data_IF_524128978976
#
_entry.id   IF_524128978976
#
_cell.length_a   1.000
_cell.length_b   1.000
_cell.length_c   1.000
_cell.angle_alpha   90.00
_cell.angle_beta   90.00
_cell.angle_gamma   90.00
#
_symmetry.space_group_name_H-M   'P 1'
#
loop_
_entity.id
_entity.type
_entity.pdbx_description
1 polymer ?
#
# COMPACT_ATOMS: atom_id res chain seq x y z
N UNK A 1 -45.81 0.91 54.23
CA UNK A 1 -46.15 -0.14 53.36
C UNK A 1 -46.30 0.73 52.33
N UNK A 2 -45.18 1.02 51.11
CA UNK A 2 -45.55 1.78 49.89
C UNK A 2 -44.37 2.08 49.48
N UNK A 3 -43.67 1.98 47.85
CA UNK A 3 -42.40 1.65 48.06
C UNK A 3 -41.72 2.92 47.14
N UNK A 4 -40.29 2.93 47.29
CA UNK A 4 -39.25 3.61 46.96
C UNK A 4 -38.98 3.68 45.67
N UNK A 5 -38.93 5.00 44.94
CA UNK A 5 -37.96 4.78 43.33
C UNK A 5 -36.90 3.72 42.76
N UNK A 6 -37.04 3.35 42.09
CA UNK A 6 -35.11 2.58 41.27
C UNK A 6 -34.32 3.50 40.50
N UNK A 7 -33.65 3.38 41.06
CA UNK A 7 -32.34 4.49 40.00
C UNK A 7 -32.18 3.78 39.06
N UNK A 8 -32.16 5.03 38.33
CA UNK A 8 -32.07 5.13 36.53
C UNK A 8 -30.71 4.63 35.91
N UNK A 9 -30.52 4.04 35.12
CA UNK A 9 -29.47 3.34 34.30
C UNK A 9 -28.70 4.23 34.32
N UNK A 10 -27.31 4.29 34.36
CA UNK A 10 -26.33 5.04 34.46
C UNK A 10 -25.51 4.06 33.01
N UNK A 11 -26.20 4.41 31.80
CA UNK A 11 -25.60 4.04 30.69
C UNK A 11 -23.81 4.48 30.14
N UNK A 12 -22.70 3.32 30.26
CA UNK A 12 -21.79 3.25 30.15
C UNK A 12 -21.34 3.43 28.78
N UNK A 13 -20.51 4.70 28.82
CA UNK A 13 -20.12 5.13 27.82
C UNK A 13 -18.73 5.46 27.76
N UNK A 14 -18.38 3.94 26.71
CA UNK A 14 -16.91 3.51 26.66
C UNK A 14 -16.92 3.46 24.95
N UNK A 15 -17.53 4.26 24.37
CA UNK A 15 -16.99 4.64 22.61
C UNK A 15 -15.70 6.05 22.70
N UNK A 16 -15.13 6.02 22.93
CA UNK A 16 -13.72 7.02 22.77
C UNK A 16 -13.74 7.25 21.08
N UNK A 17 -14.27 7.83 20.66
CA UNK A 17 -14.43 8.55 19.44
C UNK A 17 -12.73 8.95 19.59
N UNK A 18 -11.69 8.57 18.57
CA UNK A 18 -10.29 8.73 18.78
C UNK A 18 -10.79 9.67 17.29
N UNK A 19 -10.36 11.04 17.58
CA UNK A 19 -10.74 12.00 16.41
C UNK A 19 -9.79 12.52 15.38
N UNK A 20 -8.67 11.28 15.41
CA UNK A 20 -8.52 11.13 14.28
C UNK A 20 -8.89 10.38 12.84
N UNK A 21 -9.05 10.98 11.99
CA UNK A 21 -9.40 10.59 10.94
C UNK A 21 -8.65 9.03 10.22
N UNK A 22 -7.46 8.79 10.52
CA UNK A 22 -6.37 8.29 9.95
C UNK A 22 -6.59 6.65 10.58
N UNK A 23 -7.63 6.57 11.46
CA UNK A 23 -7.87 4.50 12.03
C UNK A 23 -8.84 3.88 11.70
N UNK A 24 -8.99 3.03 11.34
CA UNK A 24 -9.85 1.96 11.12
C UNK A 24 -10.06 1.86 12.20
N UNK A 25 -11.43 1.09 12.37
CA UNK A 25 -12.24 0.42 13.48
C UNK A 25 -12.74 -0.66 13.00
N UNK A 26 -13.12 -2.15 13.55
CA UNK A 26 -13.58 -3.05 13.20
C UNK A 26 -14.29 -4.19 14.87
N UNK A 27 -14.95 -4.11 15.15
CA UNK A 27 -15.36 -5.19 16.03
C UNK A 27 -15.99 -6.13 15.47
N UNK A 28 -15.57 -7.81 15.67
CA UNK A 28 -16.48 -8.96 15.15
C UNK A 28 -16.92 -9.57 17.04
N UNK A 29 -17.78 -10.78 16.49
CA UNK A 29 -18.56 -11.52 17.32
C UNK A 29 -19.89 -12.16 17.52
N UNK A 30 -20.61 -13.02 17.94
CA UNK A 30 -19.76 -14.39 18.07
C UNK A 30 -20.61 -15.46 17.59
N UNK A 31 -20.21 -17.10 17.36
CA UNK A 31 -21.19 -18.17 17.37
C UNK A 31 -21.48 -18.58 19.10
N UNK A 32 -22.38 -18.36 19.19
CA UNK A 32 -23.75 -19.25 19.70
C UNK A 32 -25.03 -18.33 20.36
N UNK A 33 -25.94 -18.72 19.51
CA UNK A 33 -27.37 -19.47 19.76
C UNK A 33 -28.23 -18.72 18.85
N UNK A 34 -28.36 -19.76 17.97
CA UNK A 34 -30.05 -20.00 17.21
C UNK A 34 -30.44 -18.92 16.31
N UNK A 35 -29.89 -19.10 15.24
CA UNK A 35 -30.53 -18.30 14.22
C UNK A 35 -29.54 -18.21 12.97
N UNK A 36 -29.54 -19.05 11.69
CA UNK A 36 -28.38 -18.83 10.79
C UNK A 36 -27.80 -17.64 10.61
N UNK A 37 -26.44 -17.40 11.13
CA UNK A 37 -25.74 -16.53 10.67
C UNK A 37 -24.20 -16.43 11.50
N UNK A 38 -23.71 -16.43 10.00
CA UNK A 38 -21.67 -17.09 10.20
C UNK A 38 -20.98 -16.54 11.02
N UNK A 39 -20.27 -17.66 11.49
CA UNK A 39 -19.42 -16.98 12.82
C UNK A 39 -18.16 -16.22 12.51
N UNK A 40 -18.27 -15.27 13.97
CA UNK A 40 -17.67 -14.69 13.39
C UNK A 40 -17.62 -13.13 12.31
N UNK A 41 -18.77 -12.89 11.87
CA UNK A 41 -18.95 -11.68 11.46
C UNK A 41 -18.51 -10.43 12.10
N UNK A 42 -18.35 -9.16 11.11
CA UNK A 42 -17.99 -8.11 11.37
C UNK A 42 -19.36 -7.37 12.04
N UNK A 43 -19.07 -6.80 13.09
CA UNK A 43 -20.30 -6.26 13.55
C UNK A 43 -20.33 -4.33 13.65
N UNK A 44 -18.77 -4.31 13.51
CA UNK A 44 -19.08 -2.86 13.00
C UNK A 44 -17.73 -2.12 12.21
N UNK A 45 -17.90 -1.14 11.52
CA UNK A 45 -17.43 -0.65 10.70
C UNK A 45 -17.25 1.05 10.40
N UNK A 46 -16.39 1.45 11.07
CA UNK A 46 -16.25 2.99 11.21
C UNK A 46 -15.66 3.68 9.92
N UNK A 47 -16.25 5.07 9.49
CA UNK A 47 -16.01 5.49 8.17
C UNK A 47 -14.37 5.43 8.63
N UNK A 48 -13.18 5.73 9.30
CA UNK A 48 -11.84 5.29 8.62
C UNK A 48 -12.01 4.14 8.60
N UNK A 49 -12.07 3.06 8.62
CA UNK A 49 -12.49 1.45 8.32
C UNK A 49 -12.99 1.73 6.15
N UNK A 50 -13.96 2.47 6.49
CA UNK A 50 -14.23 2.45 4.91
C UNK A 50 -13.30 3.01 3.97
N UNK A 51 -12.68 4.06 4.64
CA UNK A 51 -11.14 5.13 3.93
C UNK A 51 -10.25 4.00 3.28
N UNK A 52 -9.78 3.59 4.57
CA UNK A 52 -8.73 2.56 4.51
C UNK A 52 -8.86 1.40 3.95
N UNK A 53 -10.18 0.70 3.79
CA UNK A 53 -10.00 -0.30 2.93
C UNK A 53 -11.06 -0.65 1.78
N UNK A 54 -11.80 0.97 1.68
CA UNK A 54 -12.46 1.23 0.33
C UNK A 54 -14.40 0.12 0.35
N UNK A 55 -14.32 -0.79 1.50
CA UNK A 55 -15.54 -1.11 1.53
C UNK A 55 -16.60 -0.30 2.43
N UNK A 56 -17.76 0.29 1.97
CA UNK A 56 -19.10 0.31 2.89
C UNK A 56 -19.35 -0.07 3.98
N UNK A 57 -19.62 -0.09 5.26
CA UNK A 57 -20.17 -0.62 6.55
C UNK A 57 -21.25 -1.26 5.95
N UNK A 58 -22.44 -1.26 5.26
CA UNK A 58 -23.31 -2.04 4.55
C UNK A 58 -22.75 -2.98 3.92
N UNK A 59 -21.46 -3.44 3.39
CA UNK A 59 -21.26 -4.35 2.42
C UNK A 59 -20.86 -5.78 3.22
N UNK A 60 -20.31 -5.20 4.15
CA UNK A 60 -19.19 -5.89 5.28
C UNK A 60 -19.63 -6.41 6.47
N UNK A 61 -20.72 -5.68 6.87
CA UNK A 61 -21.36 -5.80 8.22
C UNK A 61 -22.29 -7.46 8.16
N UNK A 62 -21.76 -8.18 8.57
CA UNK A 62 -21.83 -9.93 8.84
C UNK A 62 -20.93 -11.05 8.04
N UNK A 63 -20.06 -10.22 7.13
CA UNK A 63 -19.12 -11.17 6.77
C UNK A 63 -17.90 -10.99 7.68
N UNK A 64 -17.08 -12.00 7.10
CA UNK A 64 -15.70 -12.48 7.64
C UNK A 64 -14.75 -11.07 7.75
N UNK A 65 -14.07 -10.94 8.53
CA UNK A 65 -13.09 -10.56 8.40
C UNK A 65 -11.59 -10.21 7.62
N UNK A 66 -11.84 -11.67 7.23
CA UNK A 66 -10.98 -12.03 6.33
C UNK A 66 -10.49 -11.65 4.55
N UNK A 67 -11.97 -11.03 4.03
CA UNK A 67 -12.09 -10.58 3.03
C UNK A 67 -11.05 -9.61 2.98
N UNK A 68 -11.02 -9.01 4.06
CA UNK A 68 -9.48 -8.01 4.02
C UNK A 68 -8.09 -8.62 4.07
N UNK A 69 -7.52 -10.13 4.08
CA UNK A 69 -6.78 -10.44 4.59
C UNK A 69 -6.25 -11.30 3.24
N UNK A 70 -5.26 -10.95 2.82
CA UNK A 70 -4.56 -11.83 1.76
C UNK A 70 -4.45 -13.17 2.03
N UNK A 71 -4.37 -13.96 0.62
CA UNK A 71 -4.55 -15.44 0.66
C UNK A 71 -3.59 -15.86 1.97
N UNK A 72 -2.26 -15.73 1.09
CA UNK A 72 -1.18 -15.89 1.78
C UNK A 72 -1.09 -15.59 3.43
N UNK A 73 -1.91 -14.97 4.06
CA UNK A 73 -1.93 -14.20 5.21
C UNK A 73 -3.15 -14.73 6.25
N UNK A 74 -3.82 -15.32 5.73
CA UNK A 74 -4.88 -15.99 6.30
C UNK A 74 -4.98 -16.38 7.93
N UNK A 75 -3.81 -17.16 8.45
CA UNK A 75 -3.55 -17.63 9.46
C UNK A 75 -3.13 -16.93 10.27
N UNK A 76 -2.55 -15.51 10.39
CA UNK A 76 -2.15 -14.40 10.81
C UNK A 76 -3.41 -14.03 12.02
N UNK A 77 -4.83 -14.40 11.37
CA UNK A 77 -6.10 -14.46 11.80
C UNK A 77 -6.36 -15.21 12.97
N UNK A 78 -6.19 -16.47 12.44
CA UNK A 78 -6.09 -17.49 13.74
C UNK A 78 -5.38 -17.27 15.16
N UNK A 79 -3.60 -16.72 14.42
CA UNK A 79 -3.33 -16.27 15.44
C UNK A 79 -3.69 -15.30 16.41
N UNK A 80 -3.84 -14.53 15.75
CA UNK A 80 -4.89 -13.15 16.50
C UNK A 80 -5.76 -13.71 17.37
N UNK A 81 -7.01 -14.38 17.03
CA UNK A 81 -8.00 -14.96 17.44
C UNK A 81 -7.65 -15.83 18.66
N UNK A 82 -6.38 -16.68 18.61
CA UNK A 82 -6.10 -17.73 19.93
C UNK A 82 -5.75 -16.83 20.75
N UNK A 83 -4.82 -15.31 21.02
CA UNK A 83 -4.70 -14.56 21.53
C UNK A 83 -5.60 -14.03 22.37
N UNK A 84 -6.45 -13.18 21.03
CA UNK A 84 -7.41 -12.77 21.78
C UNK A 84 -8.59 -13.77 23.07
N UNK A 85 -8.74 -15.21 22.41
CA UNK A 85 -9.61 -16.12 23.55
C UNK A 85 -8.75 -16.22 24.78
N UNK A 86 -7.37 -15.95 24.93
CA UNK A 86 -7.03 -16.44 25.82
C UNK A 86 -7.04 -14.76 26.86
N UNK A 87 -7.68 -13.50 26.23
CA UNK A 87 -7.40 -12.15 26.96
C UNK A 87 -6.34 -11.34 27.10
N UNK A 88 -5.20 -11.73 26.36
CA UNK A 88 -4.36 -11.09 25.37
C UNK A 88 -4.76 -9.69 24.50
N UNK A 89 -4.08 -9.08 24.50
CA UNK A 89 -3.78 -8.17 23.81
C UNK A 89 -2.92 -8.23 22.40
N UNK A 90 -2.92 -8.24 21.46
CA UNK A 90 -2.08 -7.94 20.30
C UNK A 90 -1.59 -6.48 19.98
N UNK A 91 -0.64 -6.20 20.56
CA UNK A 91 -0.38 -4.44 19.91
C UNK A 91 0.89 -4.89 18.65
N UNK A 92 0.69 -3.38 18.04
CA UNK A 92 1.80 -3.37 16.79
C UNK A 92 1.99 -4.39 16.23
N UNK A 93 1.06 -4.93 15.61
CA UNK A 93 1.24 -5.80 14.73
C UNK A 93 1.18 -5.40 13.22
N UNK A 94 2.52 -5.03 12.65
CA UNK A 94 2.62 -5.09 11.48
C UNK A 94 2.31 -5.85 10.33
N UNK A 95 0.97 -5.26 9.46
CA UNK A 95 0.77 -6.49 8.31
C UNK A 95 0.31 -5.96 7.22
N UNK A 96 -0.06 -6.74 6.21
CA UNK A 96 -0.10 -6.20 5.19
C UNK A 96 -1.93 -6.46 5.11
N UNK A 97 -2.97 -5.73 4.31
CA UNK A 97 -3.97 -6.22 4.66
C UNK A 97 -4.78 -5.63 2.59
N UNK A 98 -5.76 -6.71 2.23
CA UNK A 98 -6.39 -5.81 1.07
C UNK A 98 -7.09 -4.65 1.04
N UNK A 99 -7.34 -3.92 -0.04
CA UNK A 99 -8.65 -3.16 0.04
C UNK A 99 -9.31 -3.75 -1.37
N UNK A 100 -10.64 -2.99 -1.34
CA UNK A 100 -11.57 -3.53 -1.85
C UNK A 100 -11.06 -3.76 -4.05
N UNK A 101 -10.29 -2.80 -3.85
CA UNK A 101 -9.89 -2.35 -5.11
C UNK A 101 -8.78 -3.40 -5.61
N UNK A 102 -8.73 -4.51 -4.32
CA UNK A 102 -6.96 -5.10 -5.22
C UNK A 102 -6.03 -4.79 -4.47
N UNK A 103 -5.73 -3.64 -4.26
CA UNK A 103 -4.33 -3.06 -3.39
C UNK A 103 -4.32 -3.93 -2.35
N UNK A 104 -2.67 -3.66 -2.02
CA UNK A 104 -2.35 -4.00 -0.57
C UNK A 104 -1.89 -2.44 0.47
N UNK A 105 -2.90 -2.60 1.68
CA UNK A 105 -2.45 -1.60 2.35
C UNK A 105 -1.38 -2.23 3.57
N UNK A 106 -0.30 -1.65 4.13
CA UNK A 106 0.73 -1.45 5.32
C UNK A 106 0.02 -1.47 6.37
N UNK A 107 -0.62 -1.85 7.25
CA UNK A 107 -1.15 -1.00 8.81
C UNK A 107 -0.60 -2.00 9.85
N UNK A 108 0.03 -0.96 10.96
CA UNK A 108 -0.39 -1.73 12.00
C UNK A 108 -1.69 -1.88 12.78
N UNK A 109 -1.68 -3.02 13.30
CA UNK A 109 -3.02 -3.95 13.85
C UNK A 109 -2.79 -3.56 15.57
N UNK A 110 -4.08 -3.50 15.93
CA UNK A 110 -3.88 -3.71 17.36
C UNK A 110 -5.30 -4.15 17.98
N UNK A 111 -5.34 -5.68 18.31
CA UNK A 111 -6.11 -6.10 19.02
C UNK A 111 -6.69 -6.58 20.24
N UNK A 112 -7.74 -5.83 20.69
CA UNK A 112 -8.29 -6.02 21.80
C UNK A 112 -9.63 -7.02 22.01
N UNK A 113 -9.59 -7.71 23.24
CA UNK A 113 -10.65 -8.49 23.65
C UNK A 113 -11.72 -7.93 24.06
N UNK A 114 -13.14 -8.28 24.13
CA UNK A 114 -14.26 -7.14 24.12
C UNK A 114 -14.73 -7.97 25.51
N UNK A 115 -15.40 -7.34 25.97
CA UNK A 115 -15.73 -8.41 27.41
C UNK A 115 -17.14 -7.74 27.35
N UNK A 116 -18.14 -8.68 28.15
CA UNK A 116 -18.89 -8.66 28.30
C UNK A 116 -19.03 -7.58 30.11
N UNK A 117 -20.51 -7.87 30.83
CA UNK A 117 -20.20 -7.13 31.78
C UNK A 117 -20.06 -8.55 33.24
N UNK A 118 -19.86 -9.59 32.52
CA UNK A 118 -19.62 -10.74 33.68
C UNK A 118 -18.07 -10.83 33.31
N UNK A 119 -17.58 -10.19 32.03
CA UNK A 119 -16.06 -10.66 32.18
C UNK A 119 -15.99 -11.55 31.41
N UNK A 120 -16.57 -11.91 30.74
CA UNK A 120 -16.80 -13.17 29.16
C UNK A 120 -16.01 -12.43 28.33
N UNK A 121 -15.15 -12.94 27.80
CA UNK A 121 -14.46 -12.52 26.28
C UNK A 121 -15.88 -12.92 25.25
N UNK A 122 -16.60 -11.47 24.82
CA UNK A 122 -17.47 -11.29 24.12
C UNK A 122 -17.62 -11.15 22.49
N UNK A 123 -16.08 -10.75 22.75
CA UNK A 123 -15.67 -10.02 20.99
C UNK A 123 -14.37 -9.38 21.08
N UNK A 124 -13.92 -8.91 19.58
CA UNK A 124 -12.53 -8.72 19.38
C UNK A 124 -12.68 -7.02 18.71
N UNK A 125 -11.71 -5.96 19.26
CA UNK A 125 -11.70 -5.36 18.41
C UNK A 125 -10.75 -4.67 18.27
N UNK A 126 -10.45 -4.31 16.58
CA UNK A 126 -9.90 -4.24 15.87
C UNK A 126 -9.19 -2.46 15.40
N UNK A 127 -7.83 -2.15 15.60
CA UNK A 127 -7.95 -1.26 14.93
C UNK A 127 -6.82 -1.14 14.16
N UNK A 128 -6.95 -0.50 12.87
CA UNK A 128 -5.62 -0.55 11.90
C UNK A 128 -5.91 0.72 11.60
N UNK A 129 -4.35 1.30 12.05
CA UNK A 129 -3.66 2.46 11.43
C UNK A 129 -3.10 2.43 9.88
N UNK A 130 -3.13 3.26 8.99
CA UNK A 130 -2.28 2.75 7.23
C UNK A 130 -0.80 3.51 7.92
N UNK A 131 0.22 2.31 7.33
CA UNK A 131 1.53 2.51 7.05
C UNK A 131 1.92 2.82 6.24
N UNK A 132 1.19 2.96 4.59
CA UNK A 132 1.36 2.60 3.64
C UNK A 132 2.09 4.00 3.31
N UNK A 133 1.99 5.08 3.40
CA UNK A 133 2.22 6.53 3.39
C UNK A 133 4.19 6.84 4.03
N UNK A 134 3.59 6.02 5.34
CA UNK A 134 4.80 6.08 5.71
C UNK A 134 6.04 5.54 5.88
N UNK A 135 5.80 4.19 5.39
CA UNK A 135 6.46 3.62 4.89
C UNK A 135 7.21 4.24 3.65
N UNK A 136 6.37 4.16 2.39
CA UNK A 136 6.84 4.38 1.19
C UNK A 136 7.45 5.73 1.62
N UNK A 137 7.59 6.82 2.02
CA UNK A 137 8.30 7.67 2.38
C UNK A 137 9.76 7.32 3.32
N UNK A 138 9.79 6.46 4.04
CA UNK A 138 10.58 6.10 4.68
C UNK A 138 12.05 5.21 3.98
N UNK A 139 10.85 4.74 3.01
CA UNK A 139 12.07 3.90 1.73
C UNK A 139 12.41 4.78 1.03
N UNK A 140 11.89 5.71 0.45
CA UNK A 140 12.35 6.96 -0.38
C UNK A 140 13.64 7.77 0.25
N UNK A 141 13.26 7.60 1.47
CA UNK A 141 14.73 8.84 1.90
C UNK A 141 15.95 7.35 2.40
N UNK A 142 15.74 6.55 2.53
CA UNK A 142 16.68 5.52 2.29
C UNK A 142 17.68 5.12 1.35
N UNK A 143 16.27 5.50 0.38
CA UNK A 143 16.92 5.39 -1.21
C UNK A 143 18.14 6.89 -1.24
N UNK A 144 17.24 7.70 -1.20
CA UNK A 144 18.41 8.74 -1.08
C UNK A 144 19.53 9.06 -0.53
N UNK A 145 19.17 8.73 0.64
CA UNK A 145 20.49 8.34 1.57
C UNK A 145 21.74 7.53 1.19
N UNK A 146 21.28 6.15 0.46
CA UNK A 146 22.05 4.97 0.20
C UNK A 146 22.54 5.80 -1.43
N UNK A 147 21.78 6.40 -2.07
CA UNK A 147 22.05 6.94 -3.26
C UNK A 147 23.45 8.23 -2.96
N UNK A 148 22.72 8.96 -2.46
CA UNK A 148 23.92 9.90 -1.62
C UNK A 148 25.34 9.45 -1.69
N UNK A 149 25.24 8.06 -0.60
CA UNK A 149 26.76 7.45 -0.07
C UNK A 149 27.90 7.39 -1.56
N UNK A 150 26.72 6.59 -2.03
CA UNK A 150 27.40 5.91 -3.70
C UNK A 150 28.08 6.98 -4.57
N UNK A 151 27.00 8.10 -4.65
CA UNK A 151 27.53 8.99 -5.46
C UNK A 151 28.51 9.97 -4.91
N UNK A 152 28.78 10.04 -3.08
CA UNK A 152 30.01 10.86 -2.26
C UNK A 152 31.42 9.47 -2.80
N UNK A 153 31.71 8.49 -3.45
CA UNK A 153 32.08 7.30 -3.02
C UNK A 153 32.92 7.67 -4.23
N UNK A 154 32.23 7.50 -4.98
CA UNK A 154 32.63 6.26 -6.29
C UNK A 154 33.36 8.14 -7.46
N UNK A 155 34.90 8.17 -7.63
CA UNK A 155 34.83 8.63 -9.04
C UNK A 155 34.69 8.22 -10.30
N UNK A 156 34.40 7.22 -10.28
CA UNK A 156 33.44 6.08 -11.40
C UNK A 156 32.04 6.89 -11.29
N UNK A 157 31.36 7.39 -12.46
CA UNK A 157 30.25 7.89 -12.28
C UNK A 157 29.04 6.54 -13.11
N UNK A 158 29.87 5.78 -14.00
CA UNK A 158 29.00 4.68 -14.61
C UNK A 158 28.79 3.58 -13.64
N UNK A 159 29.68 3.10 -12.78
CA UNK A 159 29.16 1.94 -11.74
C UNK A 159 28.35 3.00 -10.35
N UNK A 160 28.35 3.72 -10.20
CA UNK A 160 27.35 4.99 -9.28
C UNK A 160 26.05 5.07 -10.11
N UNK A 161 25.89 5.12 -11.05
CA UNK A 161 24.38 5.67 -11.78
C UNK A 161 23.49 4.33 -12.40
N UNK A 162 24.81 3.06 -12.40
CA UNK A 162 24.20 1.79 -12.80
C UNK A 162 23.66 1.72 -10.81
N UNK A 163 24.51 1.20 -10.03
CA UNK A 163 24.08 1.24 -8.62
C UNK A 163 22.69 1.86 -8.11
N UNK A 164 22.68 3.53 -8.64
CA UNK A 164 21.15 4.08 -8.49
C UNK A 164 20.26 4.09 -9.30
N UNK A 165 20.35 3.07 -10.63
CA UNK A 165 19.09 2.58 -11.29
C UNK A 165 18.74 0.87 -10.48
N UNK A 166 19.67 0.57 -10.16
CA UNK A 166 19.32 -0.72 -9.42
C UNK A 166 18.59 -0.66 -7.88
N UNK A 167 19.13 0.59 -7.20
CA UNK A 167 18.60 0.79 -6.05
C UNK A 167 16.73 1.54 -6.29
N UNK A 168 16.84 1.72 -7.44
CA UNK A 168 15.15 2.41 -7.53
C UNK A 168 14.39 1.52 -7.27
N UNK A 169 14.77 0.19 -7.82
CA UNK A 169 13.93 -0.95 -8.62
C UNK A 169 14.01 -2.06 -7.75
N UNK A 170 13.27 -2.71 -7.41
CA UNK A 170 11.79 -2.21 -7.14
C UNK A 170 11.25 -1.57 -6.29
N UNK A 171 11.71 -0.49 -5.90
CA UNK A 171 11.44 0.30 -4.27
C UNK A 171 10.77 1.47 -4.42
N UNK A 172 10.91 2.07 -5.66
CA UNK A 172 10.67 3.46 -5.91
C UNK A 172 9.68 3.10 -7.45
N UNK A 173 10.15 2.38 -8.47
CA UNK A 173 10.00 1.93 -9.45
C UNK A 173 9.85 0.49 -9.91
N UNK A 174 8.95 0.52 -11.04
CA UNK A 174 9.09 -0.99 -11.86
C UNK A 174 10.85 -1.39 -12.23
N UNK A 175 10.71 0.30 -13.26
CA UNK A 175 12.04 0.42 -14.24
C UNK A 175 12.61 1.52 -13.95
N UNK A 176 13.87 1.65 -14.20
CA UNK A 176 14.48 2.60 -14.33
C UNK A 176 15.69 2.82 -15.12
N UNK A 177 15.70 3.69 -15.83
CA UNK A 177 16.89 3.96 -16.79
C UNK A 177 17.48 5.89 -16.61
N UNK A 178 18.83 5.79 -16.83
CA UNK A 178 19.65 7.02 -16.15
C UNK A 178 20.25 7.21 -17.61
N UNK A 179 19.86 8.32 -18.32
CA UNK A 179 20.67 8.92 -19.28
C UNK A 179 21.40 10.20 -19.36
N UNK A 180 23.29 10.10 -19.93
CA UNK A 180 23.34 10.81 -19.54
C UNK A 180 24.08 11.63 -20.95
N UNK A 181 24.12 13.23 -20.27
CA UNK A 181 24.69 14.00 -22.03
C UNK A 181 26.52 13.81 -21.93
N UNK A 182 26.83 13.52 -22.93
CA UNK A 182 28.30 13.24 -23.35
C UNK A 182 28.83 14.71 -23.69
N UNK A 183 30.24 15.09 -24.58
CA UNK A 183 30.44 16.12 -24.64
C UNK A 183 29.89 15.80 -26.63
N UNK A 184 28.96 16.96 -26.72
CA UNK A 184 28.60 17.20 -28.26
C UNK A 184 27.19 17.22 -28.09
N UNK A 185 26.15 17.02 -26.47
CA UNK A 185 24.91 17.25 -26.27
C UNK A 185 24.24 15.53 -27.23
N UNK A 186 25.20 14.87 -27.10
CA UNK A 186 24.37 13.04 -27.19
C UNK A 186 24.01 12.36 -26.21
N UNK A 187 22.86 12.02 -26.02
CA UNK A 187 22.30 11.31 -25.03
C UNK A 187 22.65 9.88 -24.83
N UNK A 188 23.12 9.52 -24.19
CA UNK A 188 23.33 7.88 -23.58
C UNK A 188 22.97 7.58 -22.82
N UNK A 189 22.44 5.73 -23.28
CA UNK A 189 21.65 5.35 -21.89
C UNK A 189 22.76 4.37 -21.35
N UNK A 190 22.84 4.94 -19.79
CA UNK A 190 24.11 4.78 -19.12
C UNK A 190 23.90 3.05 -18.13
N UNK A 191 22.22 3.48 -17.74
CA UNK A 191 21.91 2.52 -16.88
C UNK A 191 20.80 1.81 -17.44
N UNK A 192 20.16 0.82 -16.93
CA UNK A 192 18.58 0.13 -16.87
C UNK A 192 18.60 -0.94 -16.09
N UNK A 193 17.43 -0.83 -15.35
CA UNK A 193 16.70 -1.21 -14.58
C UNK A 193 15.50 -1.99 -14.45
N UNK A 194 15.08 -3.41 -14.47
CA UNK A 194 13.87 -3.56 -13.98
C UNK A 194 13.50 -4.78 -13.34
N UNK A 195 12.34 -4.84 -12.59
CA UNK A 195 11.52 -5.76 -12.05
C UNK A 195 11.92 -7.46 -12.55
N UNK A 196 11.94 -7.09 -14.03
CA UNK A 196 11.76 -8.22 -14.74
C UNK A 196 12.99 -7.99 -15.60
N UNK A 197 14.06 -9.14 -15.48
CA UNK A 197 15.36 -8.99 -15.84
C UNK A 197 14.94 -9.47 -17.71
N UNK A 198 13.95 -10.06 -18.11
CA UNK A 198 14.26 -10.00 -19.50
C UNK A 198 13.10 -9.01 -20.15
N UNK A 199 12.57 -7.89 -19.71
CA UNK A 199 12.59 -6.58 -20.45
C UNK A 199 13.28 -5.78 -20.27
N UNK A 200 15.05 -5.82 -19.80
CA UNK A 200 16.06 -4.85 -19.35
C UNK A 200 16.61 -4.69 -20.81
N UNK A 201 16.77 -5.42 -21.90
CA UNK A 201 16.98 -5.33 -23.27
C UNK A 201 15.85 -5.04 -23.79
N UNK A 202 14.80 -4.71 -23.59
CA UNK A 202 13.52 -4.46 -24.05
C UNK A 202 13.62 -2.57 -23.85
N UNK A 203 13.59 -2.36 -22.42
CA UNK A 203 13.68 -1.00 -22.20
C UNK A 203 14.82 -0.14 -22.84
N UNK A 204 16.16 -1.26 -23.39
CA UNK A 204 17.41 -0.35 -23.64
C UNK A 204 16.74 0.02 -25.48
N UNK A 205 16.13 -1.07 -25.98
CA UNK A 205 15.84 -0.36 -27.12
C UNK A 205 14.73 0.60 -27.57
N UNK A 206 13.73 -0.05 -26.78
CA UNK A 206 12.67 0.83 -26.87
C UNK A 206 12.93 2.28 -27.15
N UNK A 207 13.83 3.30 -26.34
CA UNK A 207 14.26 4.77 -26.42
C UNK A 207 15.33 4.54 -28.25
N UNK A 208 16.32 3.70 -28.48
CA UNK A 208 17.12 3.73 -29.28
C UNK A 208 16.11 3.72 -30.79
N UNK A 209 15.15 2.98 -30.58
CA UNK A 209 14.38 2.70 -31.88
C UNK A 209 13.44 3.51 -31.95
N UNK A 210 12.53 3.56 -30.62
CA UNK A 210 11.04 4.07 -31.44
C UNK A 210 10.95 5.05 -30.28
N UNK A 211 11.94 6.00 -29.52
CA UNK A 211 11.37 7.33 -28.59
C UNK A 211 11.66 8.57 -30.02
N UNK A 212 10.57 9.40 -29.96
CA UNK A 212 10.62 10.73 -30.87
C UNK A 212 11.35 11.64 -29.95
N UNK A 213 12.68 11.90 -30.24
CA UNK A 213 13.25 12.94 -29.42
C UNK A 213 12.55 14.68 -29.68
N UNK A 214 11.81 14.97 -30.33
CA UNK A 214 10.82 15.81 -30.32
C UNK A 214 9.44 16.00 -29.52
N UNK A 215 9.13 14.46 -29.03
CA UNK A 215 7.80 14.15 -28.16
C UNK A 215 8.19 15.03 -26.63
N UNK A 216 7.18 15.81 -26.57
CA UNK A 216 7.07 16.69 -24.87
C UNK A 216 7.52 15.81 -23.84
N UNK A 217 7.59 14.56 -23.75
CA UNK A 217 7.71 13.56 -22.87
C UNK A 217 8.99 12.63 -23.08
N UNK A 218 9.59 13.32 -24.37
CA UNK A 218 11.43 12.62 -23.95
C UNK A 218 12.06 12.96 -23.52
N UNK A 219 13.22 11.87 -23.14
CA UNK A 219 14.20 12.57 -22.27
C UNK A 219 15.00 13.48 -23.12
N UNK A 220 15.10 13.39 -24.66
CA UNK A 220 16.07 14.74 -25.50
C UNK A 220 14.72 16.02 -25.55
N UNK A 221 13.81 16.29 -25.07
CA UNK A 221 12.95 17.52 -25.01
C UNK A 221 12.92 17.86 -23.09
N UNK A 222 13.12 16.86 -22.34
CA UNK A 222 13.47 17.03 -20.61
C UNK A 222 14.92 17.89 -20.86
N UNK A 223 15.62 17.33 -21.33
CA UNK A 223 17.36 17.56 -21.70
C UNK A 223 17.46 19.07 -22.27
N UNK A 224 16.63 19.19 -23.33
CA UNK A 224 16.50 20.57 -24.10
C UNK A 224 15.95 21.54 -23.56
N UNK A 225 14.76 21.47 -23.16
CA UNK A 225 13.99 22.57 -22.32
C UNK A 225 14.05 22.47 -20.94
N UNK A 226 15.20 21.99 -19.94
CA UNK A 226 15.23 21.70 -18.27
C UNK A 226 13.94 21.73 -17.87
N UNK A 227 12.66 21.32 -18.36
CA UNK A 227 11.21 21.08 -17.73
C UNK A 227 11.02 19.60 -17.17
N UNK A 228 10.98 19.64 -16.11
CA UNK A 228 10.77 17.89 -15.67
C UNK A 228 9.04 17.23 -16.43
N UNK A 229 9.10 16.07 -17.26
CA UNK A 229 7.64 15.66 -17.51
C UNK A 229 7.03 14.24 -16.32
N UNK A 230 6.46 14.86 -16.35
CA UNK A 230 5.26 13.52 -15.10
C UNK A 230 4.02 13.10 -16.12
N UNK A 231 4.11 11.62 -16.45
CA UNK A 231 2.80 11.33 -16.78
C UNK A 231 2.40 10.47 -16.23
N UNK A 232 1.31 10.71 -15.42
CA UNK A 232 0.46 10.07 -14.39
C UNK A 232 -0.01 8.57 -15.14
N UNK A 233 -0.48 8.49 -16.04
CA UNK A 233 -1.44 7.59 -17.25
C UNK A 233 -0.43 7.66 -18.25
N UNK A 234 -0.38 6.53 -18.84
CA UNK A 234 -0.01 6.25 -20.29
C UNK A 234 -0.99 5.29 -20.79
N UNK A 235 -1.50 5.78 -21.98
CA UNK A 235 -2.71 4.59 -22.45
C UNK A 235 -1.66 4.67 -23.86
N UNK A 236 -2.44 3.52 -24.40
CA UNK A 236 -1.74 2.94 -25.53
C UNK A 236 -1.61 4.17 -26.34
N UNK A 237 -2.83 4.74 -26.74
CA UNK A 237 -2.92 6.25 -27.97
C UNK A 237 -1.90 6.81 -27.73
N UNK A 238 -1.41 7.40 -26.49
CA UNK A 238 0.20 8.06 -26.24
C UNK A 238 1.43 7.27 -26.34
N UNK A 239 1.50 5.92 -26.45
CA UNK A 239 2.12 5.10 -26.65
C UNK A 239 2.59 5.37 -28.26
N UNK A 240 1.54 5.03 -28.64
CA UNK A 240 1.53 4.49 -30.29
C UNK A 240 1.95 6.22 -31.28
N UNK A 241 1.13 7.59 -30.35
CA UNK A 241 1.76 8.83 -30.70
C UNK A 241 2.91 9.22 -30.78
N UNK A 242 3.85 8.68 -29.68
CA UNK A 242 4.95 9.08 -28.79
C UNK A 242 6.11 8.14 -29.85
N UNK A 243 6.07 7.25 -30.65
CA UNK A 243 6.28 5.63 -30.53
C UNK A 243 7.09 6.92 -32.63
N UNK A 244 8.38 6.64 -32.91
CA UNK A 244 8.80 6.16 -34.64
C UNK A 244 9.06 4.79 -34.74
N UNK A 245 8.78 4.41 -36.10
CA UNK A 245 9.53 3.10 -36.44
C UNK A 245 7.98 2.71 -37.59
N UNK A 246 8.01 1.75 -38.33
CA UNK A 246 7.43 1.17 -38.96
C UNK A 246 6.31 0.07 -38.32
N UNK A 247 5.08 0.55 -38.93
CA UNK A 247 3.68 -0.29 -38.49
C UNK A 247 3.67 -1.90 -38.62
N UNK A 248 5.12 -2.38 -38.04
CA UNK A 248 4.93 -3.58 -38.14
C UNK A 248 5.44 -4.34 -37.05
N UNK A 249 4.37 -5.37 -36.51
CA UNK A 249 4.61 -6.54 -35.60
C UNK A 249 4.24 -5.83 -34.07
N UNK A 250 2.50 -5.63 -34.31
CA UNK A 250 1.69 -6.15 -33.07
C UNK A 250 1.04 -6.91 -33.76
N UNK A 251 1.66 -8.07 -33.55
CA UNK A 251 0.95 -9.94 -34.03
C UNK A 251 1.43 -10.44 -32.44
#
# INVERSE_FOLDING_TARGET
>A
MAPAPSPASRKSRATSQSSDGTNGTAACWPPSSNRATTPGGITSWNRGAERLFGYAAEEVIGQSIRIIIPADRQSEEDEVLNRIRRGEIVDYFETVRCRKDGSRAVVSLTVSPIRDAAGRIVGASKIARDMTQAKRAAERAAFLSEAGKVLARSLDYEATLTTVASLAVPTIADWCAVDVVGEGRNIERLAVAHVDPAKVELAKMVRARYEDPNSPNSVAYVVRTSTPALVPLITDEMIVAAARGDQERID
#
